data_IF_130450398023
#
_entry.id   IF_130450398023
#
_cell.length_a   1.000
_cell.length_b   1.000
_cell.length_c   1.000
_cell.angle_alpha   90.00
_cell.angle_beta   90.00
_cell.angle_gamma   90.00
#
_symmetry.space_group_name_H-M   'P 1'
#
loop_
_entity.id
_entity.type
_entity.pdbx_description
1 polymer ?
#
# COMPACT_ATOMS: atom_id res chain seq x y z
N UNK A 1 -12.55 35.87 -6.64
CA UNK A 1 -13.52 35.08 -7.13
C UNK A 1 -13.33 34.03 -8.85
N UNK A 2 -12.90 33.14 -8.13
CA UNK A 2 -13.02 31.98 -9.68
C UNK A 2 -13.77 31.28 -10.68
N UNK A 3 -13.51 32.05 -11.65
CA UNK A 3 -14.57 31.36 -12.13
C UNK A 3 -14.84 29.66 -12.35
N UNK A 4 -15.80 29.29 -11.83
CA UNK A 4 -16.33 28.15 -11.51
C UNK A 4 -16.33 27.46 -13.05
N UNK A 5 -14.94 27.05 -13.91
CA UNK A 5 -15.04 26.48 -15.19
C UNK A 5 -15.76 24.91 -15.03
N UNK A 6 -17.03 25.56 -16.03
CA UNK A 6 -17.70 24.51 -16.13
C UNK A 6 -17.41 23.77 -17.33
N UNK A 7 -17.71 21.96 -16.78
CA UNK A 7 -17.37 20.96 -17.56
C UNK A 7 -17.76 21.43 -18.96
N UNK A 8 -17.23 20.90 -20.89
CA UNK A 8 -17.77 20.96 -21.46
C UNK A 8 -17.08 19.75 -22.32
N UNK A 9 -18.31 18.58 -22.24
CA UNK A 9 -18.33 17.46 -22.95
C UNK A 9 -18.13 17.42 -24.67
N UNK A 10 -18.64 18.68 -25.32
CA UNK A 10 -18.61 18.99 -26.60
C UNK A 10 -17.42 18.75 -27.95
N UNK A 11 -16.67 19.21 -27.23
CA UNK A 11 -15.30 19.01 -28.35
C UNK A 11 -14.69 17.72 -28.23
N UNK A 12 -14.87 17.18 -27.11
CA UNK A 12 -14.28 15.45 -27.14
C UNK A 12 -15.10 14.64 -27.76
N UNK A 13 -16.79 14.93 -27.87
CA UNK A 13 -17.04 14.29 -28.94
C UNK A 13 -16.81 14.62 -29.94
N UNK A 14 -16.77 15.48 -30.22
CA UNK A 14 -16.85 16.26 -31.56
C UNK A 14 -15.15 15.75 -32.25
N UNK A 15 -14.24 15.46 -31.54
CA UNK A 15 -12.60 14.75 -32.06
C UNK A 15 -13.06 13.46 -32.08
N UNK A 16 -13.73 12.28 -31.28
CA UNK A 16 -14.26 11.26 -31.35
C UNK A 16 -14.87 11.47 -32.64
N UNK A 17 -15.48 12.01 -33.21
CA UNK A 17 -16.36 11.99 -34.20
C UNK A 17 -18.07 10.87 -33.72
N UNK A 18 -18.44 10.97 -32.19
CA UNK A 18 -19.29 10.89 -31.63
C UNK A 18 -20.46 11.60 -31.27
N UNK A 19 -21.90 11.16 -31.64
CA UNK A 19 -23.22 11.80 -31.50
C UNK A 19 -23.16 12.21 -30.43
N UNK A 20 -23.90 13.81 -29.89
CA UNK A 20 -24.15 14.54 -29.11
C UNK A 20 -24.67 13.45 -27.90
N UNK A 21 -25.69 12.72 -28.06
CA UNK A 21 -26.60 11.39 -27.25
C UNK A 21 -25.65 10.27 -27.61
N UNK A 22 -24.57 10.04 -27.57
CA UNK A 22 -23.50 8.71 -27.22
C UNK A 22 -23.64 8.65 -25.34
N UNK A 23 -23.94 7.57 -25.66
CA UNK A 23 -23.47 6.55 -24.23
C UNK A 23 -22.81 5.70 -24.25
N UNK A 24 -21.80 6.06 -23.28
CA UNK A 24 -21.56 6.73 -21.96
C UNK A 24 -21.62 7.78 -22.39
N UNK A 25 -21.52 8.80 -21.80
CA UNK A 25 -22.00 10.45 -22.02
C UNK A 25 -20.38 10.98 -21.36
N UNK A 26 -19.75 11.92 -21.62
CA UNK A 26 -18.66 12.55 -21.12
C UNK A 26 -19.29 13.36 -19.82
N UNK A 27 -20.50 14.14 -20.24
CA UNK A 27 -20.75 14.68 -18.92
C UNK A 27 -21.64 13.56 -17.66
N UNK A 28 -22.21 13.12 -18.03
CA UNK A 28 -22.91 12.19 -16.77
C UNK A 28 -22.50 10.87 -16.63
N UNK A 29 -21.73 9.97 -16.84
CA UNK A 29 -20.74 9.10 -16.88
C UNK A 29 -19.27 9.22 -17.12
N UNK A 30 -18.58 10.29 -17.15
CA UNK A 30 -17.03 10.56 -17.53
C UNK A 30 -15.92 9.27 -17.10
N UNK A 31 -16.30 8.33 -15.95
CA UNK A 31 -15.19 7.35 -15.68
C UNK A 31 -15.48 6.29 -17.11
N UNK A 32 -16.70 6.09 -17.30
CA UNK A 32 -16.88 5.17 -17.80
C UNK A 32 -16.41 5.56 -19.51
N UNK A 33 -16.80 6.61 -19.92
CA UNK A 33 -16.23 7.28 -20.83
C UNK A 33 -14.65 7.29 -21.06
N UNK A 34 -14.21 7.53 -19.79
CA UNK A 34 -12.90 7.72 -19.85
C UNK A 34 -12.09 6.19 -20.29
N UNK A 35 -12.74 5.34 -19.57
CA UNK A 35 -12.59 3.81 -19.82
C UNK A 35 -12.34 3.26 -21.14
N UNK A 36 -13.67 3.70 -22.13
CA UNK A 36 -13.58 3.49 -23.55
C UNK A 36 -12.47 3.88 -24.38
N UNK A 37 -12.26 5.29 -23.76
CA UNK A 37 -12.18 6.25 -24.88
C UNK A 37 -10.41 7.14 -24.94
N UNK A 38 -10.39 6.98 -23.46
CA UNK A 38 -9.46 7.42 -22.81
C UNK A 38 -8.37 7.21 -24.03
N UNK A 39 -7.30 6.35 -24.12
CA UNK A 39 -6.34 6.52 -25.24
C UNK A 39 -6.54 6.84 -26.66
N UNK A 40 -7.68 7.37 -27.17
CA UNK A 40 -7.70 7.74 -28.44
C UNK A 40 -8.02 9.58 -28.34
N UNK A 41 -7.66 9.98 -27.31
CA UNK A 41 -7.90 11.38 -27.01
C UNK A 41 -6.64 11.67 -26.30
N UNK A 42 -6.55 12.85 -26.93
CA UNK A 42 -5.08 13.62 -26.85
C UNK A 42 -4.97 14.24 -25.53
N UNK A 43 -4.19 14.70 -24.94
CA UNK A 43 -3.91 14.88 -23.61
C UNK A 43 -4.84 16.69 -23.07
N UNK A 44 -4.28 17.27 -24.41
CA UNK A 44 -5.09 18.40 -24.11
C UNK A 44 -6.85 18.68 -23.88
N UNK A 45 -7.14 17.10 -24.28
CA UNK A 45 -8.81 17.17 -24.19
C UNK A 45 -8.74 16.42 -22.95
N UNK A 46 -7.95 15.19 -22.49
CA UNK A 46 -8.26 14.74 -21.37
C UNK A 46 -8.30 15.20 -20.08
N UNK A 47 -7.09 16.71 -20.28
CA UNK A 47 -7.22 17.69 -19.52
C UNK A 47 -8.54 18.80 -18.91
N UNK A 48 -9.38 18.47 -19.81
CA UNK A 48 -10.91 19.15 -19.42
C UNK A 48 -11.52 18.41 -18.23
N UNK A 49 -11.31 16.90 -18.43
CA UNK A 49 -11.83 16.16 -17.29
C UNK A 49 -11.37 16.59 -15.81
N UNK A 50 -10.55 17.74 -15.94
CA UNK A 50 -9.65 18.00 -14.45
C UNK A 50 -11.13 19.17 -13.79
N UNK A 51 -12.31 19.94 -14.75
CA UNK A 51 -12.94 20.33 -14.21
C UNK A 51 -14.23 19.65 -13.63
N UNK A 52 -14.11 18.80 -14.49
CA UNK A 52 -15.54 17.82 -13.91
C UNK A 52 -15.68 16.92 -12.70
N UNK A 53 -17.18 17.48 -12.15
CA UNK A 53 -16.86 17.13 -10.62
C UNK A 53 -17.25 15.59 -10.12
N UNK A 54 -17.77 14.96 -10.91
CA UNK A 54 -17.67 13.39 -10.99
C UNK A 54 -15.68 12.79 -11.14
N UNK A 55 -15.21 13.49 -11.92
CA UNK A 55 -13.82 12.77 -12.16
C UNK A 55 -12.90 13.23 -10.91
N UNK A 56 -13.02 13.11 -10.22
CA UNK A 56 -12.71 13.20 -9.01
C UNK A 56 -11.31 12.34 -9.17
N UNK A 57 -9.76 12.39 -8.19
CA UNK A 57 -8.68 11.70 -8.23
C UNK A 57 -9.11 10.29 -8.01
N UNK A 58 -10.04 9.61 -7.34
CA UNK A 58 -10.46 8.41 -6.56
C UNK A 58 -10.74 8.08 -7.39
N UNK A 59 -12.05 8.31 -8.49
CA UNK A 59 -12.80 7.71 -9.41
C UNK A 59 -11.85 7.76 -10.28
N UNK A 60 -11.34 8.69 -10.61
CA UNK A 60 -10.17 8.36 -11.95
C UNK A 60 -8.88 7.21 -11.90
N UNK A 61 -8.87 6.67 -10.66
CA UNK A 61 -7.92 5.51 -10.20
C UNK A 61 -8.75 4.08 -10.85
N UNK A 62 -10.43 4.35 -11.11
CA UNK A 62 -10.92 3.28 -11.70
C UNK A 62 -10.43 2.97 -12.98
N UNK A 63 -10.27 4.19 -13.82
CA UNK A 63 -9.63 3.83 -15.24
C UNK A 63 -8.28 2.99 -15.13
N UNK A 64 -8.32 2.04 -15.83
CA UNK A 64 -6.82 1.25 -15.82
C UNK A 64 -5.84 1.81 -16.52
N UNK A 65 -5.98 2.63 -17.68
CA UNK A 65 -4.84 3.52 -18.34
C UNK A 65 -4.24 4.43 -16.91
N UNK A 66 -5.21 5.29 -16.01
CA UNK A 66 -4.99 6.40 -15.26
C UNK A 66 -3.90 5.33 -13.98
N UNK A 67 -4.57 4.22 -13.36
CA UNK A 67 -3.95 3.39 -12.81
C UNK A 67 -2.53 3.18 -12.90
N UNK A 68 -2.10 2.63 -14.29
CA UNK A 68 -1.06 2.02 -14.88
C UNK A 68 -0.36 3.42 -15.16
N UNK A 69 -0.30 4.41 -15.00
CA UNK A 69 0.35 5.68 -15.40
C UNK A 69 0.67 6.15 -13.88
N UNK A 70 0.03 6.29 -12.66
CA UNK A 70 0.38 6.30 -11.12
C UNK A 70 1.73 5.35 -10.86
N UNK A 71 0.80 3.69 -11.17
CA UNK A 71 1.91 2.78 -10.69
C UNK A 71 3.41 3.18 -11.78
N UNK A 72 3.38 3.28 -12.75
CA UNK A 72 4.79 3.89 -13.22
C UNK A 72 5.37 5.33 -12.58
N UNK A 73 4.56 6.24 -12.47
CA UNK A 73 5.23 7.58 -11.81
C UNK A 73 5.48 7.01 -10.14
N UNK A 74 4.82 6.23 -9.43
CA UNK A 74 5.42 5.54 -7.94
C UNK A 74 6.16 4.74 -8.38
N UNK A 75 6.94 4.05 -9.36
CA UNK A 75 8.17 3.41 -9.22
C UNK A 75 8.95 4.39 -9.26
N UNK A 76 9.18 5.40 -10.18
CA UNK A 76 10.05 6.15 -10.19
C UNK A 76 10.78 6.70 -8.64
N UNK A 77 9.71 6.52 -7.87
CA UNK A 77 10.44 6.92 -6.31
C UNK A 77 10.34 8.54 -6.10
N UNK A 78 8.91 9.49 -6.78
CA UNK A 78 8.85 11.10 -6.92
C UNK A 78 9.23 11.50 -5.65
N UNK A 79 10.24 12.45 -4.90
CA UNK A 79 10.44 13.02 -3.99
C UNK A 79 9.24 13.50 -3.09
N UNK A 80 7.87 14.18 -4.01
CA UNK A 80 6.52 14.43 -3.94
C UNK A 80 6.15 13.25 -3.13
N UNK A 81 6.61 12.44 -3.32
CA UNK A 81 5.88 10.44 -1.86
C UNK A 81 6.89 10.54 -1.14
N UNK A 82 7.33 10.73 -0.70
CA UNK A 82 8.69 10.85 0.26
C UNK A 82 7.97 11.49 1.29
N UNK A 83 7.62 10.17 2.45
CA UNK A 83 7.24 10.80 3.71
C UNK A 83 7.52 12.22 4.80
N UNK A 84 8.87 12.48 4.55
CA UNK A 84 8.90 13.54 4.99
C UNK A 84 8.85 14.73 4.54
N UNK A 85 8.26 14.44 3.34
CA UNK A 85 7.78 15.64 2.25
C UNK A 85 6.59 16.10 2.38
N UNK A 86 5.86 14.56 2.12
CA UNK A 86 3.85 14.73 2.28
C UNK A 86 3.84 14.62 3.50
N UNK A 87 4.19 14.37 4.32
CA UNK A 87 3.87 14.64 6.03
C UNK A 87 3.70 16.04 6.49
N UNK A 88 4.59 17.44 5.72
CA UNK A 88 4.60 18.26 6.07
C UNK A 88 3.20 19.03 5.04
N UNK A 89 2.73 18.11 4.05
CA UNK A 89 2.27 19.21 3.03
C UNK A 89 0.80 18.51 3.24
N UNK A 90 0.47 17.12 3.68
CA UNK A 90 -1.02 16.44 3.70
C UNK A 90 -0.73 15.66 5.22
N UNK A 91 -1.82 16.07 6.44
CA UNK A 91 -1.80 16.08 7.91
C UNK A 91 -2.11 14.58 7.93
N UNK A 92 -2.93 14.38 7.08
CA UNK A 92 -3.50 13.03 7.46
C UNK A 92 -2.66 12.00 6.96
N UNK A 93 -1.51 12.16 6.36
CA UNK A 93 -0.63 10.87 6.18
C UNK A 93 -0.01 10.70 6.95
N UNK A 94 0.34 11.73 8.33
CA UNK A 94 0.79 11.17 9.89
C UNK A 94 0.12 10.70 10.37
N UNK A 95 -1.61 10.08 10.21
CA UNK A 95 -2.10 9.30 11.26
C UNK A 95 -1.94 7.87 10.31
N UNK A 96 -1.55 7.98 9.03
CA UNK A 96 -1.32 7.13 8.65
C UNK A 96 0.55 6.49 8.94
N UNK A 97 1.25 6.80 8.54
CA UNK A 97 2.86 7.05 8.90
C UNK A 97 2.84 6.58 10.76
N UNK A 98 2.14 7.17 11.44
CA UNK A 98 1.81 6.85 12.83
C UNK A 98 1.03 5.95 13.03
N UNK A 99 -0.11 5.20 12.48
CA UNK A 99 0.00 3.88 12.69
C UNK A 99 0.20 2.23 12.32
N UNK A 100 1.40 2.84 11.13
CA UNK A 100 2.55 2.01 10.43
C UNK A 100 3.21 1.53 10.76
N UNK A 101 3.96 2.76 12.04
CA UNK A 101 4.93 2.92 12.66
C UNK A 101 4.37 2.02 13.94
N UNK A 102 3.22 2.05 14.79
CA UNK A 102 2.59 1.86 15.36
C UNK A 102 2.62 -0.33 15.62
N UNK A 103 1.99 -0.47 14.37
CA UNK A 103 2.22 -1.28 13.94
C UNK A 103 3.37 -2.56 14.04
N UNK A 104 4.32 -1.50 13.46
CA UNK A 104 5.50 -1.94 13.24
C UNK A 104 6.39 -2.44 14.34
N UNK A 105 6.10 -1.32 15.08
CA UNK A 105 6.80 -1.19 16.35
C UNK A 105 5.92 -2.70 17.51
N UNK A 106 4.71 -2.97 17.22
CA UNK A 106 4.17 -3.96 18.26
C UNK A 106 4.41 -5.37 17.28
N UNK A 107 4.73 -5.46 16.17
CA UNK A 107 5.68 -6.91 14.91
C UNK A 107 6.72 -6.74 16.12
N UNK A 108 7.49 -5.52 16.30
CA UNK A 108 9.33 -5.95 16.97
C UNK A 108 9.50 -6.13 18.35
N UNK A 109 8.02 -5.86 19.48
CA UNK A 109 8.48 -5.11 20.45
C UNK A 109 7.16 -5.82 21.38
N UNK A 110 7.00 -7.20 21.96
CA UNK A 110 6.29 -7.58 23.46
C UNK A 110 6.80 -6.30 23.89
N UNK A 111 6.03 -5.26 24.56
CA UNK A 111 6.39 -4.65 25.54
C UNK A 111 7.39 -5.15 26.74
N UNK A 112 8.39 -5.05 26.92
CA UNK A 112 9.76 -5.47 27.69
C UNK A 112 9.64 -4.94 28.84
N UNK A 113 7.89 -4.43 29.54
CA UNK A 113 7.63 -3.75 30.58
C UNK A 113 7.06 -4.53 31.58
N UNK A 114 6.64 -5.71 31.15
CA UNK A 114 6.20 -7.06 31.98
C UNK A 114 6.07 -7.82 32.16
N UNK A 115 7.26 -8.55 31.42
CA UNK A 115 8.04 -9.74 31.84
C UNK A 115 8.42 -10.14 33.21
N UNK A 116 9.08 -9.66 33.54
CA UNK A 116 9.29 -10.09 34.76
C UNK A 116 8.55 -9.47 36.19
N UNK A 117 7.31 -8.54 35.43
CA UNK A 117 6.06 -8.18 36.63
C UNK A 117 5.47 -9.62 36.90
N UNK A 118 4.52 -10.33 35.74
CA UNK A 118 4.07 -11.54 35.98
C UNK A 118 4.41 -12.68 35.86
N UNK A 119 5.93 -13.07 36.08
CA UNK A 119 6.51 -14.09 36.75
C UNK A 119 7.05 -13.78 38.34
N UNK A 120 7.59 -12.50 38.26
CA UNK A 120 7.67 -12.34 39.81
C UNK A 120 6.33 -12.54 40.30
N UNK A 121 5.51 -11.81 39.80
CA UNK A 121 3.88 -11.69 40.51
C UNK A 121 3.46 -13.46 41.10
N UNK A 122 3.56 -14.40 39.76
CA UNK A 122 3.72 -16.08 40.66
C UNK A 122 4.21 -16.77 41.33
N UNK A 123 5.50 -15.78 41.50
CA UNK A 123 6.45 -16.27 41.88
C UNK A 123 6.22 -15.95 43.34
N UNK A 124 5.62 -15.16 43.81
CA UNK A 124 4.80 -14.59 44.83
C UNK A 124 4.17 -14.96 45.28
N UNK A 125 3.23 -15.13 44.62
CA UNK A 125 1.80 -15.51 44.77
C UNK A 125 2.34 -17.25 45.27
N UNK A 126 2.98 -18.36 44.66
CA UNK A 126 3.42 -19.09 45.03
C UNK A 126 3.81 -19.25 46.37
N UNK A 127 4.84 -18.27 46.79
CA UNK A 127 5.57 -18.23 47.93
C UNK A 127 4.79 -17.71 49.18
N UNK A 128 3.68 -17.20 48.85
CA UNK A 128 2.95 -16.29 49.60
C UNK A 128 1.86 -16.87 50.28
N UNK A 129 0.51 -17.06 49.44
CA UNK A 129 -0.74 -17.98 49.22
C UNK A 129 -0.36 -19.65 49.42
N UNK A 130 0.70 -20.43 48.97
CA UNK A 130 0.52 -21.32 48.23
C UNK A 130 0.81 -22.22 49.63
N UNK A 131 -0.02 -23.02 50.13
CA UNK A 131 -0.07 -23.57 51.23
C UNK A 131 0.61 -23.15 52.54
N UNK A 132 -0.06 -22.30 53.21
CA UNK A 132 0.26 -21.50 54.52
C UNK A 132 2.06 -21.13 55.01
N UNK A 133 2.72 -21.28 53.87
CA UNK A 133 4.25 -20.96 53.94
C UNK A 133 5.14 -22.39 54.50
N UNK A 134 4.95 -23.31 53.89
CA UNK A 134 5.67 -24.48 54.21
C UNK A 134 6.57 -25.10 53.36
N UNK A 135 7.91 -23.97 53.82
CA UNK A 135 8.68 -23.68 52.94
C UNK A 135 9.91 -24.70 51.92
N UNK A 136 9.61 -25.72 52.38
CA UNK A 136 10.44 -26.78 51.87
C UNK A 136 10.38 -27.33 50.06
N UNK A 137 8.82 -27.43 49.95
CA UNK A 137 8.98 -27.52 48.24
C UNK A 137 8.33 -26.46 47.22
N UNK A 138 7.98 -25.30 48.20
CA UNK A 138 7.40 -24.07 47.70
C UNK A 138 8.13 -23.52 46.84
N UNK A 139 9.79 -23.07 47.04
CA UNK A 139 10.42 -22.47 46.09
C UNK A 139 10.62 -23.10 44.74
N UNK A 140 10.39 -24.05 44.59
CA UNK A 140 11.17 -24.79 43.82
C UNK A 140 9.33 -25.04 42.52
N UNK A 141 8.15 -24.82 43.06
CA UNK A 141 6.74 -24.67 42.68
C UNK A 141 6.69 -23.64 41.80
N UNK A 142 7.14 -22.45 42.56
CA UNK A 142 7.42 -20.93 42.45
C UNK A 142 7.93 -20.83 40.80
N UNK A 143 9.12 -21.45 40.98
CA UNK A 143 9.76 -20.78 40.04
C UNK A 143 9.29 -22.15 38.87
N UNK A 144 9.12 -23.24 38.48
CA UNK A 144 8.31 -24.19 37.76
C UNK A 144 7.03 -23.14 37.30
N UNK A 145 6.22 -22.59 38.02
CA UNK A 145 4.89 -22.09 37.52
C UNK A 145 5.44 -20.96 37.36
N UNK A 146 6.60 -20.25 37.48
CA UNK A 146 7.12 -18.72 36.53
C UNK A 146 7.44 -19.50 34.88
N UNK A 147 8.12 -20.44 35.15
CA UNK A 147 8.71 -21.38 33.87
C UNK A 147 7.72 -21.28 33.13
N UNK A 148 6.38 -22.30 33.88
CA UNK A 148 4.96 -22.96 33.06
C UNK A 148 4.19 -21.18 32.28
N UNK A 149 3.94 -20.61 32.89
CA UNK A 149 3.37 -19.17 32.36
C UNK A 149 4.33 -18.09 31.37
N UNK A 150 5.26 -18.18 31.52
CA UNK A 150 6.72 -17.68 30.57
C UNK A 150 6.87 -18.57 29.36
N UNK A 151 5.96 -19.77 28.98
CA UNK A 151 6.08 -20.72 27.87
C UNK A 151 4.49 -20.71 27.38
N UNK A 152 3.72 -20.75 28.45
CA UNK A 152 2.49 -20.44 27.55
C UNK A 152 2.08 -19.34 27.40
N UNK A 153 3.04 -17.87 27.56
CA UNK A 153 2.79 -16.50 26.97
C UNK A 153 3.83 -17.01 25.29
N UNK A 154 4.87 -17.18 25.87
CA UNK A 154 5.63 -17.57 24.29
C UNK A 154 5.08 -18.91 23.41
N UNK A 155 3.81 -19.33 23.63
CA UNK A 155 2.89 -19.96 23.10
C UNK A 155 1.64 -18.87 22.71
N UNK A 156 1.07 -17.98 23.10
CA UNK A 156 0.13 -16.89 22.44
C UNK A 156 1.15 -16.06 21.58
N UNK A 157 2.12 -15.80 21.58
CA UNK A 157 3.21 -14.91 20.90
C UNK A 157 3.08 -15.88 19.69
N UNK A 158 3.60 -17.07 19.88
CA UNK A 158 3.29 -17.50 18.28
C UNK A 158 2.37 -17.74 18.07
N UNK A 159 1.28 -18.55 18.73
CA UNK A 159 -0.36 -18.07 18.10
C UNK A 159 -0.60 -16.86 17.65
N UNK A 160 -0.06 -15.99 17.85
CA UNK A 160 -0.60 -14.57 17.13
C UNK A 160 0.49 -14.02 16.28
N UNK A 161 1.82 -14.84 15.93
CA UNK A 161 2.52 -14.50 14.82
C UNK A 161 1.98 -15.22 13.83
N UNK A 162 1.54 -16.87 14.09
CA UNK A 162 0.73 -17.85 13.06
C UNK A 162 -0.60 -16.77 12.63
N UNK A 163 -1.25 -16.27 13.34
CA UNK A 163 -2.84 -15.75 12.90
C UNK A 163 -2.27 -14.36 11.55
N UNK A 164 -1.22 -13.45 12.54
CA UNK A 164 -0.65 -12.47 11.70
C UNK A 164 -0.68 -12.72 10.37
N UNK A 165 0.67 -14.04 10.11
CA UNK A 165 1.06 -14.61 8.77
C UNK A 165 -0.19 -15.15 8.23
N UNK A 166 -1.29 -16.07 8.56
CA UNK A 166 -2.27 -16.38 8.27
C UNK A 166 -3.12 -15.37 7.69
N UNK A 167 -3.46 -13.92 8.51
CA UNK A 167 -4.70 -12.99 7.88
C UNK A 167 -3.74 -12.25 6.70
N UNK A 168 -2.19 -11.95 7.18
CA UNK A 168 -1.74 -11.29 5.21
C UNK A 168 -1.80 -12.72 4.53
N UNK A 169 -1.82 -13.88 4.55
CA UNK A 169 -1.40 -14.94 3.42
C UNK A 169 -3.07 -14.96 2.73
N UNK A 170 -3.80 -14.72 3.69
CA UNK A 170 -5.16 -14.57 3.22
C UNK A 170 -5.51 -13.20 2.66
N UNK A 171 -5.07 -12.31 2.52
CA UNK A 171 -4.82 -10.93 2.21
C UNK A 171 -4.09 -11.52 1.09
N UNK A 172 -2.90 -11.49 0.80
CA UNK A 172 -2.29 -11.75 -0.44
C UNK A 172 -3.04 -12.86 -1.20
N UNK A 173 -3.87 -14.11 -0.74
CA UNK A 173 -4.65 -14.69 -1.26
C UNK A 173 -5.98 -14.25 -1.91
N UNK A 174 -6.47 -13.09 -1.80
CA UNK A 174 -7.46 -12.41 -2.38
C UNK A 174 -7.02 -11.52 -3.31
N UNK A 175 -5.87 -11.40 -3.65
CA UNK A 175 -4.78 -10.56 -4.68
C UNK A 175 -4.22 -11.28 -5.58
N UNK A 176 -4.04 -12.79 -5.24
CA UNK A 176 -3.63 -13.65 -5.73
C UNK A 176 -4.50 -14.23 -6.90
N UNK A 177 -5.69 -14.44 -6.45
CA UNK A 177 -6.91 -14.94 -7.55
C UNK A 177 -7.10 -13.96 -8.74
N UNK A 178 -6.20 -12.88 -8.77
CA UNK A 178 -6.52 -12.22 -10.11
C UNK A 178 -5.52 -12.65 -10.56
N UNK A 179 -4.15 -12.55 -10.26
CA UNK A 179 -2.73 -12.73 -11.07
C UNK A 179 -2.36 -14.57 -11.13
N UNK A 180 -2.41 -15.13 -11.52
CA UNK A 180 -1.35 -16.54 -11.90
C UNK A 180 -0.34 -15.99 -13.44
N UNK A 181 0.75 -15.82 -13.13
CA UNK A 181 2.03 -16.27 -13.44
C UNK A 181 2.97 -15.76 -13.40
N UNK A 182 4.20 -16.69 -12.93
CA UNK A 182 5.49 -16.69 -13.59
C UNK A 182 6.59 -16.07 -12.35
N UNK A 183 7.69 -17.52 -12.04
CA UNK A 183 8.29 -17.81 -11.38
C UNK A 183 9.94 -17.36 -12.01
N UNK A 184 11.28 -16.63 -10.94
CA UNK A 184 12.12 -17.17 -11.18
C UNK A 184 13.39 -15.81 -11.61
N UNK A 185 14.26 -15.13 -11.67
CA UNK A 185 15.72 -15.95 -10.69
C UNK A 185 16.28 -14.69 -10.19
N UNK A 186 17.37 -15.22 -9.10
CA UNK A 186 18.23 -14.37 -8.57
C UNK A 186 19.48 -14.07 -9.58
N UNK A 187 20.05 -12.53 -9.17
CA UNK A 187 21.25 -11.99 -9.89
C UNK A 187 22.12 -10.55 -9.13
N UNK A 188 23.31 -10.83 -8.09
CA UNK A 188 23.91 -9.59 -8.57
C UNK A 188 24.09 -8.50 -7.55
N UNK A 189 24.26 -8.54 -6.13
CA UNK A 189 24.13 -7.35 -5.67
C UNK A 189 25.89 -6.83 -5.37
N UNK A 190 26.33 -5.70 -6.30
CA UNK A 190 27.64 -4.88 -6.01
C UNK A 190 27.73 -4.04 -4.69
N UNK A 191 28.55 -4.23 -4.44
CA UNK A 191 29.09 -3.47 -2.81
C UNK A 191 29.33 -2.33 -3.24
N UNK A 192 28.51 -1.19 -2.66
CA UNK A 192 28.72 0.27 -2.44
C UNK A 192 28.56 0.51 -1.27
N UNK A 193 28.61 1.81 -0.91
CA UNK A 193 28.94 2.07 0.58
C UNK A 193 27.61 2.02 1.55
N UNK A 194 27.50 1.02 2.43
CA UNK A 194 26.34 0.72 3.47
C UNK A 194 25.41 1.91 3.79
N UNK A 195 24.50 2.26 3.28
CA UNK A 195 23.30 2.68 3.54
C UNK A 195 22.65 1.41 4.50
N UNK A 196 22.49 2.50 5.45
CA UNK A 196 21.72 1.66 6.49
C UNK A 196 20.45 1.25 6.12
N UNK A 197 20.33 -0.48 6.27
CA UNK A 197 18.83 -0.61 5.20
C UNK A 197 17.48 0.03 5.66
N UNK A 198 16.64 0.53 5.33
CA UNK A 198 15.57 1.26 5.98
C UNK A 198 15.09 0.36 7.08
N UNK A 199 14.39 1.14 8.08
CA UNK A 199 13.72 0.26 9.16
C UNK A 199 12.87 -0.36 8.19
N UNK A 200 12.02 -1.50 8.45
CA UNK A 200 11.24 -2.29 7.60
C UNK A 200 9.95 -1.33 7.57
N UNK A 201 9.84 -0.59 8.93
CA UNK A 201 8.96 0.22 9.19
C UNK A 201 8.23 1.40 8.23
N UNK A 202 9.86 1.97 7.44
CA UNK A 202 9.86 2.41 6.44
C UNK A 202 9.29 2.16 4.88
N UNK A 203 9.86 1.04 4.72
CA UNK A 203 9.30 0.51 3.66
C UNK A 203 8.01 0.33 3.53
N UNK A 204 7.38 -0.18 4.40
CA UNK A 204 5.93 -0.14 4.52
C UNK A 204 4.84 0.68 5.10
N UNK A 205 5.62 2.06 5.18
CA UNK A 205 5.29 3.29 5.16
C UNK A 205 5.20 3.92 3.20
N UNK A 206 6.48 3.86 2.90
CA UNK A 206 6.33 4.30 1.66
C UNK A 206 5.68 3.48 0.35
N UNK A 207 4.77 2.04 0.61
CA UNK A 207 3.93 0.64 0.43
C UNK A 207 2.85 1.78 0.44
N UNK A 208 2.40 2.03 1.57
CA UNK A 208 1.04 2.26 2.37
C UNK A 208 0.76 3.85 1.22
N UNK A 209 2.11 4.62 1.31
CA UNK A 209 1.56 5.78 0.60
C UNK A 209 1.53 5.44 -0.65
N UNK A 210 2.46 4.58 -1.60
CA UNK A 210 2.08 4.63 -3.00
C UNK A 210 0.90 4.20 -3.36
N UNK A 211 0.52 2.95 -2.43
CA UNK A 211 -1.24 2.56 -2.65
C UNK A 211 -2.50 3.40 -2.67
N UNK A 212 -1.97 4.53 -1.45
CA UNK A 212 -3.02 5.44 -1.17
C UNK A 212 -2.77 6.71 -2.81
N UNK A 213 -1.64 6.67 -3.28
CA UNK A 213 -1.79 7.47 -4.30
C UNK A 213 -2.04 7.19 -5.95
N UNK A 214 -1.85 5.56 -5.73
CA UNK A 214 -2.51 4.71 -6.99
C UNK A 214 -4.17 4.91 -6.51
N UNK A 215 -4.72 5.16 -5.61
CA UNK A 215 -6.28 4.91 -5.42
C UNK A 215 -6.71 6.68 -5.19
N UNK A 216 -5.40 7.06 -5.67
CA UNK A 216 -6.16 8.62 -5.64
C UNK A 216 -6.53 8.85 -4.04
N UNK A 217 -6.20 8.64 -3.10
CA UNK A 217 -6.77 9.11 -1.84
C UNK A 217 -5.42 10.30 -1.30
N UNK A 218 -4.29 10.57 -1.62
CA UNK A 218 -3.76 11.98 -0.70
C UNK A 218 -4.65 13.20 -1.52
N UNK A 219 -4.34 13.67 -0.61
CA UNK A 219 -5.59 15.04 -0.79
C UNK A 219 -4.38 16.26 -1.56
N UNK A 220 -2.81 16.36 -0.83
CA UNK A 220 -2.63 17.28 -1.50
C UNK A 220 -1.43 17.05 -2.69
N UNK A 221 -1.75 16.30 -3.38
CA UNK A 221 -0.85 15.48 -4.56
C UNK A 221 -1.40 16.41 -6.30
N UNK A 222 -0.46 16.71 -6.66
CA UNK A 222 -0.95 17.09 -8.00
C UNK A 222 -1.27 15.67 -9.22
N UNK A 223 -2.31 15.13 -8.72
CA UNK A 223 -2.81 14.13 -9.59
C UNK A 223 -2.93 13.95 -11.26
N UNK A 224 -3.22 15.48 -11.60
CA UNK A 224 -3.49 16.10 -12.86
C UNK A 224 -2.19 15.78 -13.70
N UNK A 225 -1.13 16.49 -13.44
CA UNK A 225 0.12 16.08 -13.93
C UNK A 225 0.32 14.39 -14.09
N UNK A 226 0.26 13.48 -13.56
CA UNK A 226 0.57 11.88 -13.59
C UNK A 226 -0.65 11.55 -14.49
N UNK A 227 -1.88 11.83 -14.37
CA UNK A 227 -3.18 11.12 -14.77
C UNK A 227 -3.34 10.98 -16.34
N UNK A 228 -3.03 12.17 -16.82
CA UNK A 228 -2.79 12.98 -18.23
C UNK A 228 -1.58 12.92 -19.08
N UNK A 229 -0.66 12.45 -18.55
CA UNK A 229 0.85 12.32 -19.11
C UNK A 229 1.08 10.90 -19.92
N UNK A 230 1.25 11.26 -21.35
CA UNK A 230 1.10 9.61 -21.91
C UNK A 230 2.80 9.21 -21.74
N UNK A 231 3.91 10.21 -21.39
CA UNK A 231 5.02 9.28 -21.00
C UNK A 231 5.31 8.08 -19.90
N UNK A 232 4.05 8.52 -19.43
CA UNK A 232 3.72 7.05 -18.35
C UNK A 232 3.18 5.45 -18.60
N UNK A 233 2.28 5.76 -19.95
CA UNK A 233 2.04 4.70 -20.61
C UNK A 233 3.23 3.71 -20.65
N UNK A 234 2.75 2.38 -20.99
CA UNK A 234 3.97 1.67 -21.72
C UNK A 234 4.23 1.38 -22.91
N UNK A 235 5.34 1.99 -23.71
CA UNK A 235 5.31 1.72 -24.90
C UNK A 235 5.28 0.14 -25.24
N UNK A 236 3.81 0.32 -26.31
CA UNK A 236 3.99 -1.23 -26.73
C UNK A 236 5.03 -1.88 -27.26
N UNK A 237 6.00 -1.17 -28.06
CA UNK A 237 6.91 -1.24 -28.88
C UNK A 237 7.99 -2.54 -27.61
N UNK A 238 7.95 -2.16 -26.39
CA UNK A 238 9.01 -3.23 -26.09
C UNK A 238 7.94 -4.45 -25.63
N UNK A 239 6.45 -5.21 -26.03
CA UNK A 239 5.99 -5.72 -25.92
C UNK A 239 6.23 -6.69 -27.86
N UNK A 240 5.75 -5.76 -28.86
CA UNK A 240 5.89 -5.76 -30.07
C UNK A 240 7.70 -6.47 -30.14
N UNK A 241 8.60 -6.23 -30.15
CA UNK A 241 10.29 -6.46 -30.04
C UNK A 241 10.39 -7.75 -29.42
N UNK A 242 9.76 -8.31 -28.66
CA UNK A 242 9.71 -9.26 -27.64
C UNK A 242 9.23 -10.38 -28.84
N UNK A 243 8.22 -10.54 -29.36
CA UNK A 243 7.54 -11.19 -30.11
C UNK A 243 8.02 -11.60 -31.24
N UNK A 244 9.03 -10.76 -31.92
CA UNK A 244 9.90 -10.66 -32.93
C UNK A 244 11.52 -11.53 -32.45
N UNK A 245 11.64 -11.32 -31.63
CA UNK A 245 13.27 -12.08 -30.81
C UNK A 245 12.76 -13.46 -30.93
N UNK A 246 11.52 -13.73 -30.24
CA UNK A 246 11.22 -15.29 -30.05
C UNK A 246 11.27 -15.58 -31.62
N UNK A 247 11.26 -15.28 -32.57
CA UNK A 247 10.78 -15.90 -34.45
C UNK A 247 12.41 -16.24 -34.86
N UNK A 248 13.03 -15.39 -34.50
CA UNK A 248 14.59 -15.48 -34.87
C UNK A 248 15.34 -16.95 -34.34
N UNK A 249 15.10 -17.48 -33.63
CA UNK A 249 15.59 -18.75 -32.57
C UNK A 249 14.80 -20.14 -33.29
N UNK A 250 14.18 -20.13 -33.96
CA UNK A 250 13.30 -21.43 -34.46
C UNK A 250 14.09 -22.28 -35.61
#
# INVERSE_FOLDING_TARGET
>A
MSAVHKFDGGPILRYLALDPDYAPSPDESPIEFLKQHMSQLPPHLLILFNAHPKATPRARASVPAIKNRRCAYAATEPKSLDPDVLSKTDPGVWDLVNSERAQALTIRRPAVVDEDEAEADERDWASNEFQDGNKMHVGKIGELLAELEGERRRERERAVRRQVLVARAREEETLQEEEESSDEEEGGVSAGPERLRPDPAEEDIRRAIREQFISGLLTNVDYDKVDWEERWDPDDRDNEERWFDEEEES
#
